data_IF_433465756248
#
_entry.id   IF_433465756248
#
_cell.length_a   1.000
_cell.length_b   1.000
_cell.length_c   1.000
_cell.angle_alpha   90.00
_cell.angle_beta   90.00
_cell.angle_gamma   90.00
#
_symmetry.space_group_name_H-M   'P 1'
#
loop_
_entity.id
_entity.type
_entity.pdbx_description
1 polymer ?
#
# COMPACT_ATOMS: atom_id res chain seq x y z
N UNK A 1 -34.26 -3.76 64.23
CA UNK A 1 -34.22 -4.27 63.33
C UNK A 1 -32.99 -4.09 62.33
N UNK A 2 -31.39 -4.75 62.29
CA UNK A 2 -30.14 -3.89 61.92
C UNK A 2 -30.31 -5.22 60.78
N UNK A 3 -29.14 -3.96 60.12
CA UNK A 3 -28.19 -4.74 58.87
C UNK A 3 -28.15 -5.96 58.32
N UNK A 4 -28.78 -6.21 57.36
CA UNK A 4 -28.04 -7.12 56.25
C UNK A 4 -27.16 -6.08 55.15
N UNK A 5 -26.45 -5.93 54.42
CA UNK A 5 -24.95 -7.08 54.08
C UNK A 5 -24.19 -6.79 53.25
N UNK A 6 -23.49 -5.76 53.18
CA UNK A 6 -22.90 -5.35 52.28
C UNK A 6 -21.54 -6.23 52.19
N UNK A 7 -21.30 -6.91 51.16
CA UNK A 7 -19.96 -8.08 50.65
C UNK A 7 -19.93 -7.99 49.04
N UNK A 8 -19.08 -6.68 49.34
CA UNK A 8 -18.70 -6.35 47.57
C UNK A 8 -17.33 -6.81 47.92
N UNK A 9 -17.46 -8.55 46.96
CA UNK A 9 -16.47 -9.13 46.57
C UNK A 9 -15.53 -8.19 45.78
N UNK A 10 -14.52 -7.70 45.76
CA UNK A 10 -13.47 -7.28 45.30
C UNK A 10 -12.80 -8.30 43.97
N UNK A 11 -13.83 -8.19 42.66
CA UNK A 11 -12.59 -9.15 41.79
C UNK A 11 -11.50 -8.24 41.40
N UNK A 12 -10.34 -8.01 42.42
CA UNK A 12 -9.60 -7.54 41.34
C UNK A 12 -8.78 -8.29 39.90
N UNK A 13 -9.96 -7.98 38.75
CA UNK A 13 -8.54 -7.97 37.73
C UNK A 13 -7.68 -7.37 37.37
N UNK A 14 -7.09 -7.24 37.50
CA UNK A 14 -5.77 -6.00 37.14
C UNK A 14 -6.05 -6.59 35.66
N UNK A 15 -6.19 -5.70 35.04
CA UNK A 15 -5.71 -5.54 33.62
C UNK A 15 -4.32 -5.02 33.19
N UNK A 16 -3.80 -6.46 33.43
CA UNK A 16 -2.24 -6.20 32.58
C UNK A 16 -2.75 -5.94 31.14
N UNK A 17 -2.07 -4.74 31.07
CA UNK A 17 -2.44 -4.65 29.47
C UNK A 17 -2.16 -5.48 28.58
N UNK A 18 -2.52 -6.08 27.61
CA UNK A 18 -2.62 -7.19 26.37
C UNK A 18 -1.75 -7.53 25.95
N UNK A 19 -0.60 -8.42 25.94
CA UNK A 19 0.49 -8.48 25.45
C UNK A 19 1.04 -8.32 23.73
N UNK A 20 1.70 -7.48 23.05
CA UNK A 20 1.61 -7.39 21.41
C UNK A 20 2.88 -7.98 20.92
N UNK A 21 3.49 -8.95 21.84
CA UNK A 21 3.93 -9.97 21.25
C UNK A 21 4.03 -11.39 21.88
N UNK A 22 4.45 -12.18 21.26
CA UNK A 22 4.44 -13.45 21.23
C UNK A 22 5.74 -14.26 22.38
N UNK A 23 5.11 -15.00 23.09
CA UNK A 23 6.24 -15.55 23.73
C UNK A 23 6.93 -16.40 23.25
N UNK A 24 6.87 -17.24 22.11
CA UNK A 24 7.70 -18.16 21.12
C UNK A 24 8.65 -17.28 20.36
N UNK A 25 8.79 -16.41 20.36
CA UNK A 25 9.83 -15.33 19.63
C UNK A 25 8.93 -15.43 17.98
N UNK A 26 8.02 -15.94 18.09
CA UNK A 26 7.09 -15.50 16.22
C UNK A 26 6.28 -14.02 16.14
N UNK A 27 6.36 -13.58 15.23
CA UNK A 27 5.92 -12.13 14.97
C UNK A 27 5.29 -11.88 13.20
N UNK A 28 4.92 -11.04 12.94
CA UNK A 28 4.37 -10.98 11.76
C UNK A 28 2.70 -10.83 11.70
N UNK A 29 2.43 -11.03 10.43
CA UNK A 29 1.08 -11.25 9.83
C UNK A 29 0.31 -12.94 10.05
N UNK A 30 1.55 -13.76 9.79
CA UNK A 30 1.18 -15.11 10.12
C UNK A 30 1.37 -15.43 11.44
N UNK A 31 1.41 -14.94 12.31
CA UNK A 31 1.81 -14.94 14.00
C UNK A 31 0.91 -14.35 14.75
N UNK A 32 -0.21 -14.03 14.87
CA UNK A 32 -0.83 -13.00 15.73
C UNK A 32 -0.48 -13.02 16.75
N UNK A 33 -0.30 -11.97 18.21
CA UNK A 33 -0.10 -12.06 18.99
C UNK A 33 -1.52 -11.58 20.20
N UNK A 34 -1.64 -11.96 20.90
CA UNK A 34 -3.25 -11.77 21.98
C UNK A 34 -3.46 -10.12 22.00
N UNK A 35 -2.83 -9.37 21.59
CA UNK A 35 -3.35 -8.17 21.59
C UNK A 35 -2.99 -7.45 20.16
N UNK A 36 -2.35 -7.85 19.12
CA UNK A 36 -1.74 -7.76 18.16
C UNK A 36 -1.75 -7.93 16.87
N UNK A 37 -2.27 -8.05 15.86
CA UNK A 37 -2.29 -8.29 14.41
C UNK A 37 -2.07 -7.56 13.57
N UNK A 38 -0.41 -7.23 12.44
CA UNK A 38 0.54 -8.47 12.42
C UNK A 38 0.69 -8.90 14.16
N UNK A 39 1.43 -9.75 15.14
CA UNK A 39 2.15 -9.86 15.99
C UNK A 39 3.49 -9.68 16.09
N UNK A 40 3.78 -8.51 17.24
CA UNK A 40 5.14 -7.20 17.09
C UNK A 40 5.88 -8.55 17.90
N UNK A 41 6.85 -7.60 18.07
CA UNK A 41 8.25 -7.99 18.74
C UNK A 41 8.40 -6.82 20.43
N UNK A 42 8.97 -7.43 21.02
CA UNK A 42 9.66 -6.50 22.34
C UNK A 42 9.93 -5.71 22.16
N UNK A 43 9.81 -3.99 22.30
CA UNK A 43 10.37 -3.10 21.73
C UNK A 43 11.51 -2.55 23.03
N UNK A 44 11.41 -3.59 24.13
CA UNK A 44 12.65 -3.74 25.22
C UNK A 44 13.90 -5.18 25.46
N UNK A 45 13.57 -5.54 23.95
CA UNK A 45 13.89 -6.69 23.97
C UNK A 45 15.40 -6.90 23.26
N UNK A 46 16.56 -7.52 23.58
CA UNK A 46 17.58 -7.68 22.65
C UNK A 46 16.98 -7.81 21.52
N UNK A 47 15.77 -8.86 21.09
CA UNK A 47 15.32 -9.13 20.03
C UNK A 47 14.20 -7.80 19.17
N UNK A 48 14.18 -6.98 18.79
CA UNK A 48 13.39 -5.85 18.92
C UNK A 48 12.73 -5.38 17.59
N UNK A 49 13.41 -6.13 16.18
CA UNK A 49 12.99 -6.41 15.13
C UNK A 49 12.22 -7.95 14.19
N UNK A 50 10.92 -7.63 13.80
CA UNK A 50 10.52 -8.36 12.91
C UNK A 50 11.09 -8.75 11.66
N UNK A 51 11.39 -10.16 11.47
CA UNK A 51 12.02 -10.40 10.06
C UNK A 51 10.57 -10.10 9.28
N UNK A 52 10.89 -10.80 7.40
CA UNK A 52 10.16 -11.56 6.46
C UNK A 52 9.95 -12.70 6.71
N UNK A 53 10.45 -13.09 7.66
CA UNK A 53 10.43 -14.81 8.48
C UNK A 53 9.55 -15.15 9.03
N UNK A 54 8.74 -13.93 10.25
CA UNK A 54 8.25 -13.84 11.14
C UNK A 54 9.16 -14.27 12.46
N UNK A 55 10.00 -14.17 12.81
CA UNK A 55 10.66 -14.32 13.87
C UNK A 55 11.28 -12.69 14.42
N UNK A 56 11.55 -12.07 15.59
CA UNK A 56 11.97 -11.83 16.38
C UNK A 56 13.21 -11.74 16.50
N UNK A 57 13.78 -10.70 15.96
CA UNK A 57 15.67 -10.70 15.94
C UNK A 57 16.15 -9.27 16.47
N UNK A 58 17.33 -9.30 15.84
CA UNK A 58 18.47 -7.85 16.26
C UNK A 58 19.28 -7.70 14.95
N UNK A 59 19.72 -9.06 14.49
CA UNK A 59 20.75 -9.19 13.41
C UNK A 59 20.13 -8.00 12.11
N UNK A 60 20.89 -7.72 11.15
CA UNK A 60 20.80 -7.31 10.16
C UNK A 60 19.44 -7.86 9.36
N UNK A 61 19.58 -8.95 9.26
CA UNK A 61 18.67 -9.36 8.35
C UNK A 61 16.82 -9.68 9.08
N UNK A 62 17.13 -9.01 10.08
CA UNK A 62 15.70 -8.79 11.13
C UNK A 62 15.19 -7.84 11.41
N UNK A 63 16.38 -6.73 11.18
CA UNK A 63 16.11 -4.84 11.21
C UNK A 63 16.37 -4.30 9.54
N UNK A 64 16.80 -4.95 9.35
CA UNK A 64 17.31 -3.98 7.44
C UNK A 64 17.26 -4.41 6.72
N UNK A 65 15.89 -5.44 6.02
CA UNK A 65 14.93 -5.56 4.95
C UNK A 65 13.74 -4.87 4.87
N UNK A 66 13.08 -4.78 3.74
CA UNK A 66 12.11 -4.46 2.98
C UNK A 66 10.94 -4.35 3.79
N UNK A 67 10.56 -5.27 4.46
CA UNK A 67 9.75 -6.01 5.10
C UNK A 67 9.62 -6.10 6.81
N UNK A 68 10.97 -5.75 6.89
CA UNK A 68 11.34 -5.73 8.35
C UNK A 68 10.59 -4.70 9.07
N UNK A 69 9.54 -4.81 10.58
CA UNK A 69 9.53 -3.97 11.53
C UNK A 69 10.27 -3.72 12.77
N UNK A 70 10.96 -2.75 12.77
CA UNK A 70 12.29 -2.40 13.67
C UNK A 70 10.91 -1.82 15.07
N UNK A 71 11.10 -2.39 16.17
CA UNK A 71 10.23 -1.80 17.80
C UNK A 71 11.23 -1.22 18.63
N UNK A 72 12.28 -1.11 18.38
CA UNK A 72 13.42 -0.41 19.17
C UNK A 72 13.31 0.70 19.67
N UNK A 73 12.82 1.80 19.18
CA UNK A 73 12.62 2.86 19.24
C UNK A 73 11.08 3.37 19.41
N UNK A 74 10.88 4.17 20.28
CA UNK A 74 9.57 4.60 20.76
C UNK A 74 8.96 5.26 19.84
N UNK A 75 9.07 5.23 18.07
CA UNK A 75 8.33 5.47 17.14
C UNK A 75 6.85 4.99 17.27
N UNK A 76 6.03 5.48 18.13
CA UNK A 76 5.03 4.97 17.43
C UNK A 76 4.46 5.26 16.19
N UNK A 77 4.63 4.15 15.43
CA UNK A 77 4.05 4.53 13.71
C UNK A 77 2.70 4.79 14.32
N UNK A 78 2.50 5.84 13.16
CA UNK A 78 1.30 6.52 13.43
C UNK A 78 0.30 5.41 13.67
N UNK A 79 -0.96 4.96 14.28
CA UNK A 79 -2.06 4.16 14.25
C UNK A 79 -2.28 4.26 12.62
N UNK A 80 -1.91 3.18 12.27
CA UNK A 80 -2.15 3.27 10.23
C UNK A 80 -0.92 3.02 9.39
N UNK A 81 0.06 2.67 10.09
CA UNK A 81 1.38 2.13 8.93
C UNK A 81 2.18 1.18 9.30
N UNK A 82 1.86 0.12 8.06
CA UNK A 82 2.38 -1.40 8.48
C UNK A 82 1.84 -2.23 9.06
N UNK A 83 0.15 -2.09 8.66
CA UNK A 83 -0.30 -3.45 9.24
C UNK A 83 -0.50 -4.14 7.68
N UNK A 84 -0.49 -5.53 7.75
CA UNK A 84 -0.51 -6.34 6.60
C UNK A 84 -1.68 -6.12 6.15
N UNK A 85 -2.84 -5.14 6.33
CA UNK A 85 -4.21 -4.73 5.52
C UNK A 85 -3.83 -3.56 4.05
N UNK A 86 -4.61 -4.12 3.22
CA UNK A 86 -4.70 -2.89 2.08
C UNK A 86 -4.61 -1.42 2.73
N UNK A 87 -4.13 -0.30 1.61
CA UNK A 87 -3.40 0.88 2.33
C UNK A 87 -5.25 1.32 2.01
N UNK A 88 -5.77 2.63 2.51
CA UNK A 88 -7.30 2.71 2.20
C UNK A 88 -7.00 3.41 0.74
N UNK A 89 -8.46 2.69 0.12
CA UNK A 89 -8.35 3.04 -1.37
C UNK A 89 -9.87 3.75 -1.17
N UNK A 90 -9.66 5.11 -1.87
CA UNK A 90 -10.69 5.85 -2.34
C UNK A 90 -11.22 5.12 -3.35
N UNK A 91 -12.81 4.20 -2.91
CA UNK A 91 -13.18 3.64 -4.44
C UNK A 91 -13.99 4.91 -5.60
N UNK A 92 -14.32 4.56 -6.38
CA UNK A 92 -14.92 4.53 -7.61
C UNK A 92 -15.79 5.79 -7.25
N UNK A 93 -16.78 5.43 -6.46
CA UNK A 93 -18.07 6.36 -5.76
C UNK A 93 -17.84 7.61 -4.84
N UNK A 94 -16.24 7.13 -3.74
CA UNK A 94 -15.77 8.09 -3.26
C UNK A 94 -15.28 9.53 -3.73
N UNK A 95 -14.37 9.10 -5.14
CA UNK A 95 -14.03 10.46 -5.88
C UNK A 95 -14.78 10.86 -6.78
N UNK A 96 -16.28 10.33 -7.02
CA UNK A 96 -16.77 10.98 -7.99
C UNK A 96 -17.07 10.45 -9.11
N UNK A 97 -16.53 8.67 -9.53
CA UNK A 97 -15.71 8.14 -10.44
C UNK A 97 -17.65 8.26 -11.80
N UNK A 98 -17.26 8.77 -12.69
CA UNK A 98 -18.59 8.49 -13.60
C UNK A 98 -18.36 6.95 -14.58
N UNK A 99 -19.74 6.65 -14.74
CA UNK A 99 -20.00 5.20 -15.32
C UNK A 99 -18.95 4.81 -16.26
N UNK A 100 -18.19 3.47 -16.08
CA UNK A 100 -16.97 3.63 -17.49
C UNK A 100 -18.12 3.24 -18.78
N UNK A 101 -18.12 3.44 -19.45
CA UNK A 101 -18.29 2.80 -20.85
C UNK A 101 -18.30 1.51 -21.66
N UNK A 102 -16.91 0.91 -20.95
CA UNK A 102 -16.56 -0.37 -21.57
C UNK A 102 -15.76 -0.96 -20.44
N UNK A 103 -15.67 -2.18 -20.56
CA UNK A 103 -14.90 -3.02 -19.26
C UNK A 103 -14.57 -4.02 -20.20
N UNK A 104 -13.33 -4.77 -20.16
CA UNK A 104 -12.34 -5.99 -20.42
C UNK A 104 -11.86 -6.58 -19.08
N UNK A 105 -12.04 -7.87 -18.26
CA UNK A 105 -11.17 -8.15 -17.47
C UNK A 105 -9.37 -8.38 -17.59
N UNK A 106 -8.92 -8.67 -16.85
CA UNK A 106 -7.64 -8.82 -17.00
C UNK A 106 -7.76 -10.54 -16.00
N UNK A 107 -6.61 -11.35 -16.84
CA UNK A 107 -6.56 -12.98 -16.30
C UNK A 107 -5.78 -12.56 -14.84
N UNK A 108 -5.89 -13.34 -13.57
CA UNK A 108 -5.15 -12.78 -12.39
C UNK A 108 -4.77 -14.12 -12.07
N UNK A 109 -3.62 -14.19 -11.27
CA UNK A 109 -2.77 -13.25 -10.84
C UNK A 109 -2.12 -12.71 -11.54
N UNK A 110 -1.83 -11.21 -11.97
CA UNK A 110 -1.01 -10.78 -12.47
C UNK A 110 0.36 -10.50 -12.52
N UNK A 111 1.33 -11.28 -13.61
CA UNK A 111 2.68 -10.89 -13.35
C UNK A 111 3.28 -9.36 -13.03
N UNK A 112 2.74 -8.82 -13.40
CA UNK A 112 3.93 -7.27 -13.54
C UNK A 112 3.19 -5.78 -13.00
N UNK A 113 3.77 -4.94 -12.69
CA UNK A 113 3.03 -4.03 -11.68
C UNK A 113 4.21 -2.99 -13.00
N UNK A 114 3.45 -1.75 -12.97
CA UNK A 114 4.16 -0.67 -13.54
C UNK A 114 3.75 0.10 -13.44
N UNK A 115 4.81 0.94 -12.57
CA UNK A 115 4.72 2.62 -12.23
C UNK A 115 4.86 3.72 -13.50
N UNK A 116 4.15 4.56 -12.83
CA UNK A 116 3.22 5.79 -13.80
C UNK A 116 3.77 7.14 -13.20
N UNK A 117 3.64 8.14 -13.85
CA UNK A 117 3.82 9.55 -13.30
C UNK A 117 2.75 10.14 -13.98
N UNK A 118 2.17 11.25 -13.45
CA UNK A 118 1.37 12.66 -14.24
C UNK A 118 2.48 13.02 -15.12
N UNK A 119 1.79 14.34 -15.86
CA UNK A 119 2.40 15.53 -16.03
C UNK A 119 1.39 16.88 -14.93
N UNK A 120 2.14 17.67 -15.16
CA UNK A 120 1.59 18.95 -14.20
C UNK A 120 1.65 18.95 -12.30
N UNK A 121 1.25 19.80 -11.58
CA UNK A 121 1.03 19.76 -10.66
C UNK A 121 0.90 18.26 -9.40
N UNK A 122 1.14 18.27 -8.65
CA UNK A 122 0.08 17.36 -7.67
C UNK A 122 -0.82 17.69 -6.74
N UNK A 123 -1.25 17.14 -5.89
CA UNK A 123 -2.40 17.28 -5.23
C UNK A 123 -2.06 16.67 -3.25
N UNK A 124 -2.80 17.60 -2.64
CA UNK A 124 -2.09 17.75 -1.14
C UNK A 124 -3.54 16.80 -0.52
N UNK A 125 -4.49 16.67 -0.84
CA UNK A 125 -5.85 16.22 0.18
C UNK A 125 -6.68 15.56 -1.03
N UNK A 126 -7.42 14.91 -0.05
CA UNK A 126 -8.34 14.03 -0.87
C UNK A 126 -9.36 14.68 -1.93
N UNK A 127 -9.66 15.61 -1.36
CA UNK A 127 -10.81 17.16 -2.51
C UNK A 127 -9.93 17.22 -3.66
N UNK A 128 -8.99 17.80 -3.62
CA UNK A 128 -8.09 17.91 -4.22
C UNK A 128 -7.35 16.82 -5.50
N UNK A 129 -7.21 15.63 -4.54
CA UNK A 129 -6.55 14.69 -5.49
C UNK A 129 -7.92 14.03 -5.99
N UNK A 130 -9.28 14.20 -5.33
CA UNK A 130 -10.09 13.19 -6.79
C UNK A 130 -10.75 14.26 -7.25
N UNK A 131 -10.90 15.38 -6.99
CA UNK A 131 -10.80 16.62 -8.49
C UNK A 131 -9.79 16.08 -9.71
N UNK A 132 -8.46 15.78 -9.38
CA UNK A 132 -7.75 15.23 -10.16
C UNK A 132 -7.70 14.02 -11.00
N UNK A 133 -8.22 12.75 -10.22
CA UNK A 133 -8.51 11.64 -10.98
C UNK A 133 -10.01 11.80 -11.92
N UNK A 134 -10.77 12.92 -11.32
CA UNK A 134 -12.25 13.08 -12.03
C UNK A 134 -11.43 13.83 -13.52
N UNK A 135 -10.51 14.90 -13.45
CA UNK A 135 -10.11 15.30 -14.43
C UNK A 135 -9.14 14.71 -15.37
N UNK A 136 -8.39 13.21 -14.68
CA UNK A 136 -7.69 12.40 -15.86
C UNK A 136 -9.40 11.50 -16.79
N UNK A 137 -10.11 11.04 -15.97
CA UNK A 137 -10.70 9.88 -16.26
C UNK A 137 -11.67 10.83 -17.46
N UNK A 138 -12.11 11.98 -17.09
CA UNK A 138 -12.78 13.23 -18.45
C UNK A 138 -11.63 13.04 -19.87
N UNK A 139 -10.65 13.33 -19.32
CA UNK A 139 -9.58 13.29 -20.72
C UNK A 139 -9.39 12.02 -21.25
N UNK A 140 -9.16 10.95 -20.17
CA UNK A 140 -9.16 10.08 -21.03
C UNK A 140 -9.96 9.09 -21.62
N UNK A 141 -11.37 9.55 -21.24
CA UNK A 141 -13.08 8.86 -21.83
C UNK A 141 -13.38 10.12 -23.17
N UNK A 142 -12.98 11.52 -23.06
CA UNK A 142 -14.03 12.78 -23.57
C UNK A 142 -12.92 13.05 -24.56
N UNK A 143 -11.42 12.85 -24.64
CA UNK A 143 -10.36 13.65 -25.31
C UNK A 143 -9.83 12.12 -26.35
N UNK A 144 -9.54 10.77 -25.24
CA UNK A 144 -8.76 9.72 -26.05
C UNK A 144 -10.08 8.75 -26.48
N UNK A 145 -11.12 8.84 -26.22
CA UNK A 145 -12.23 8.28 -26.42
C UNK A 145 -12.41 6.75 -25.61
N UNK A 146 -11.80 6.75 -24.64
CA UNK A 146 -11.39 5.01 -24.00
C UNK A 146 -12.51 5.15 -23.01
N UNK A 147 -12.47 3.66 -22.49
CA UNK A 147 -13.42 3.28 -21.72
C UNK A 147 -13.76 3.23 -20.54
N UNK A 148 -12.67 3.71 -19.92
CA UNK A 148 -12.81 4.70 -18.28
C UNK A 148 -11.22 5.14 -18.60
N UNK A 149 -11.02 5.80 -17.50
CA UNK A 149 -9.72 6.11 -17.05
C UNK A 149 -8.72 5.22 -16.88
N UNK A 150 -7.12 5.87 -17.54
CA UNK A 150 -6.71 4.27 -17.96
C UNK A 150 -5.41 3.46 -17.44
N UNK A 151 -5.02 3.64 -16.03
CA UNK A 151 -4.58 3.16 -15.11
C UNK A 151 -5.56 2.47 -13.88
N UNK A 152 -4.99 1.34 -13.34
CA UNK A 152 -5.50 0.60 -12.33
C UNK A 152 -5.97 1.49 -11.34
N UNK A 153 -5.02 1.96 -10.48
CA UNK A 153 -4.67 2.78 -9.48
C UNK A 153 -4.02 3.95 -9.61
N UNK A 154 -4.31 4.90 -8.65
CA UNK A 154 -3.64 6.45 -8.62
C UNK A 154 -2.77 6.16 -7.60
N UNK A 155 -1.68 7.06 -7.21
CA UNK A 155 -1.60 7.89 -6.15
C UNK A 155 -1.42 8.78 -5.96
N UNK A 156 -2.16 9.91 -5.23
CA UNK A 156 -1.92 11.42 -4.43
C UNK A 156 -0.57 11.56 -3.45
N UNK A 157 0.18 12.91 -3.37
CA UNK A 157 1.03 13.08 -2.44
C UNK A 157 0.11 13.22 -1.05
N UNK A 158 -1.38 13.22 -1.21
CA UNK A 158 -1.93 12.75 0.20
C UNK A 158 -1.80 11.75 1.10
N UNK A 159 -1.32 10.76 0.45
CA UNK A 159 -1.45 9.46 0.64
C UNK A 159 -2.11 8.53 0.57
N UNK A 160 -3.43 8.67 -0.09
CA UNK A 160 -4.06 7.77 -0.67
C UNK A 160 -3.83 7.19 -1.56
N UNK A 161 -4.64 5.90 -2.24
CA UNK A 161 -4.55 5.34 -3.33
C UNK A 161 -5.88 5.20 -3.97
N UNK A 162 -6.32 5.86 -5.08
CA UNK A 162 -7.57 5.80 -5.51
C UNK A 162 -7.72 4.87 -6.78
N UNK A 163 -8.77 4.65 -6.74
CA UNK A 163 -9.48 3.26 -7.72
C UNK A 163 -9.36 3.83 -9.01
N UNK A 164 -8.53 3.23 -10.03
CA UNK A 164 -9.06 3.86 -11.32
C UNK A 164 -10.40 2.06 -11.81
N UNK A 165 -9.48 1.82 -12.83
CA UNK A 165 -9.96 0.34 -13.27
C UNK A 165 -10.28 -0.92 -12.25
N UNK A 166 -8.85 -0.23 -11.11
CA UNK A 166 -9.53 -1.74 -9.82
C UNK A 166 -8.10 -3.12 -10.27
N UNK A 167 -8.45 -4.00 -9.90
CA UNK A 167 -8.02 -4.72 -10.01
C UNK A 167 -8.34 -6.28 -11.11
N UNK A 168 -9.26 -6.16 -11.34
CA UNK A 168 -10.10 -7.08 -12.29
C UNK A 168 -10.06 -6.67 -13.56
N UNK A 169 -10.33 -5.53 -13.70
CA UNK A 169 -10.14 -4.83 -15.31
C UNK A 169 -8.66 -4.53 -15.96
N UNK A 170 -8.64 -4.78 -17.32
CA UNK A 170 -7.67 -4.66 -17.73
C UNK A 170 -7.72 -2.75 -18.41
N UNK A 171 -6.21 -2.38 -17.52
CA UNK A 171 -5.63 -1.19 -17.90
C UNK A 171 -5.60 -0.95 -19.23
N UNK A 172 -5.30 0.69 -19.79
CA UNK A 172 -4.90 1.19 -20.97
C UNK A 172 -3.92 2.26 -20.96
N UNK A 173 -2.90 1.76 -19.96
CA UNK A 173 -1.48 2.45 -19.60
C UNK A 173 0.05 2.34 -20.35
N UNK A 174 -0.18 1.05 -21.03
CA UNK A 174 1.25 1.17 -21.41
C UNK A 174 0.83 -0.19 -22.21
N UNK A 175 0.69 0.03 -23.73
CA UNK A 175 0.13 -0.88 -24.89
C UNK A 175 1.03 -2.09 -24.91
N UNK A 176 2.41 -2.81 -24.56
CA UNK A 176 2.79 -3.71 -24.59
C UNK A 176 2.40 -4.92 -23.52
N UNK A 177 1.70 -4.45 -22.28
CA UNK A 177 1.75 -5.49 -21.16
C UNK A 177 0.08 -4.92 -20.59
N UNK A 178 -0.54 -4.02 -21.23
CA UNK A 178 -2.16 -3.88 -20.44
C UNK A 178 -2.43 -5.47 -19.98
N UNK A 179 -2.51 -6.17 -20.66
CA UNK A 179 -2.82 -7.35 -20.60
C UNK A 179 -2.12 -8.80 -19.15
N UNK A 180 -1.05 -7.96 -18.82
CA UNK A 180 -0.62 -8.65 -17.48
C UNK A 180 0.18 -7.60 -16.78
N UNK A 181 -0.27 -6.67 -16.29
CA UNK A 181 -0.18 -5.77 -15.34
C UNK A 181 -1.24 -4.97 -14.97
N UNK A 182 -0.83 -4.38 -13.45
CA UNK A 182 -1.36 -3.37 -12.97
C UNK A 182 -0.78 -2.08 -12.95
N UNK A 183 -1.35 -1.18 -13.20
CA UNK A 183 -0.63 0.17 -14.14
C UNK A 183 -0.71 1.33 -12.38
N UNK A 184 -0.02 1.52 -11.72
CA UNK A 184 -0.20 1.92 -10.83
C UNK A 184 0.54 3.62 -10.95
N UNK A 185 -0.49 4.74 -10.96
CA UNK A 185 -0.05 6.04 -11.45
C UNK A 185 0.50 7.63 -10.44
N UNK A 186 1.34 7.55 -9.92
CA UNK A 186 1.56 8.54 -9.30
C UNK A 186 1.32 10.12 -10.08
N UNK A 187 -0.04 11.26 -9.18
CA UNK A 187 0.02 12.22 -9.64
C UNK A 187 0.79 13.27 -9.53
N UNK A 188 1.64 13.81 -10.61
CA UNK A 188 2.43 14.98 -10.15
C UNK A 188 3.53 14.52 -11.11
N UNK A 189 4.35 15.60 -11.82
CA UNK A 189 5.57 15.67 -12.22
C UNK A 189 6.65 15.47 -11.44
N UNK A 190 7.18 13.95 -11.45
CA UNK A 190 8.36 13.19 -10.40
C UNK A 190 9.56 13.25 -11.72
N UNK A 191 10.45 14.15 -12.60
CA UNK A 191 11.21 14.43 -13.30
C UNK A 191 12.13 14.86 -12.58
N UNK A 192 11.67 16.03 -11.48
CA UNK A 192 13.17 16.49 -10.51
C UNK A 192 12.67 16.73 -9.08
N UNK A 193 11.66 16.06 -8.87
CA UNK A 193 10.97 16.22 -7.98
C UNK A 193 10.83 14.91 -7.40
N UNK A 194 10.65 14.02 -6.10
CA UNK A 194 9.84 13.13 -5.83
C UNK A 194 8.73 13.35 -4.95
N UNK A 195 7.72 12.27 -5.02
CA UNK A 195 6.65 11.91 -4.63
C UNK A 195 7.08 12.29 -2.98
N UNK A 196 5.71 12.33 -2.14
CA UNK A 196 5.93 12.19 -0.81
C UNK A 196 5.99 11.01 0.11
N UNK A 197 6.85 10.64 0.84
CA UNK A 197 6.93 9.58 1.12
C UNK A 197 5.70 8.95 1.76
N UNK A 198 4.50 9.16 2.39
CA UNK A 198 3.29 8.68 2.48
C UNK A 198 2.67 7.96 0.99
N UNK A 199 3.10 8.77 0.06
CA UNK A 199 2.43 8.13 -1.85
C UNK A 199 3.63 7.25 -1.90
N UNK A 200 4.49 6.96 -1.82
CA UNK A 200 5.68 5.90 -1.80
C UNK A 200 4.80 5.06 -0.86
N UNK A 201 4.65 5.12 0.14
CA UNK A 201 4.80 3.90 1.36
C UNK A 201 3.02 3.29 0.64
N UNK A 202 2.01 3.91 0.31
CA UNK A 202 0.65 3.85 -0.35
C UNK A 202 0.96 2.92 -1.57
N UNK A 203 1.69 3.44 -2.68
CA UNK A 203 1.98 2.39 -3.56
C UNK A 203 2.77 0.60 -3.01
N UNK A 204 3.54 1.06 -2.67
CA UNK A 204 4.07 -0.45 -1.72
C UNK A 204 3.19 -1.15 -1.09
N UNK A 205 2.30 -0.67 -0.53
CA UNK A 205 1.32 -0.69 0.50
C UNK A 205 0.48 -1.56 -0.40
N UNK A 206 -0.07 -0.69 -1.36
CA UNK A 206 -0.62 -1.56 -2.14
C UNK A 206 -0.54 -2.81 -3.28
N UNK A 207 0.67 -2.64 -3.71
CA UNK A 207 1.58 -4.23 -4.35
C UNK A 207 1.38 -5.00 -3.04
N UNK A 208 1.64 -5.16 -1.85
CA UNK A 208 1.75 -5.65 -0.80
C UNK A 208 0.25 -6.53 -0.49
N UNK A 209 -1.05 -5.51 -0.36
CA UNK A 209 -2.36 -5.83 -0.65
C UNK A 209 -2.55 -7.14 -2.01
N UNK A 210 -1.99 -6.65 -2.90
CA UNK A 210 -2.29 -7.06 -4.30
C UNK A 210 -1.93 -8.28 -4.25
N UNK A 211 -0.66 -9.07 -4.00
CA UNK A 211 -0.23 -10.05 -3.32
C UNK A 211 -0.42 -10.57 -2.63
N UNK A 212 -1.36 -10.03 -1.17
CA UNK A 212 -1.90 -11.03 -0.05
C UNK A 212 -3.60 -11.60 -0.70
N UNK A 213 -4.06 -10.71 -1.69
CA UNK A 213 -5.33 -10.53 -2.67
C UNK A 213 -5.20 -11.97 -3.53
N UNK A 214 -4.31 -12.30 -3.80
CA UNK A 214 -4.11 -13.09 -4.94
C UNK A 214 -4.16 -12.65 -6.94
N UNK A 215 -4.37 -11.13 -6.24
CA UNK A 215 -4.07 -10.16 -7.81
C UNK A 215 -3.16 -9.91 -8.16
N UNK A 216 -2.34 -9.95 -7.79
CA UNK A 216 -0.72 -9.75 -7.94
C UNK A 216 0.17 -10.95 -7.82
N UNK A 217 1.33 -11.71 -8.85
CA UNK A 217 1.77 -12.95 -8.45
C UNK A 217 2.92 -12.66 -7.06
N UNK A 218 3.14 -13.51 -6.18
CA UNK A 218 4.17 -13.03 -5.20
C UNK A 218 5.31 -13.22 -5.84
N UNK A 219 5.50 -13.47 -6.91
CA UNK A 219 6.85 -13.62 -8.01
C UNK A 219 6.72 -12.33 -8.79
N UNK A 220 6.28 -11.26 -8.75
CA UNK A 220 5.90 -10.41 -9.67
C UNK A 220 7.31 -9.57 -9.87
N UNK A 221 7.25 -8.93 -11.03
CA UNK A 221 7.83 -8.29 -11.54
C UNK A 221 7.87 -6.53 -11.72
N UNK A 222 8.30 -5.66 -11.45
CA UNK A 222 8.05 -4.15 -10.81
C UNK A 222 9.11 -3.61 -12.33
N UNK A 223 8.35 -2.46 -12.75
CA UNK A 223 8.84 -1.93 -13.76
C UNK A 223 8.50 0.07 -13.50
N UNK A 224 9.21 0.97 -14.18
CA UNK A 224 8.56 1.78 -14.38
C UNK A 224 8.22 1.92 -16.01
N UNK A 225 6.95 3.03 -16.07
CA UNK A 225 6.79 2.66 -18.14
C UNK A 225 7.70 2.95 -18.97
N UNK A 226 8.99 3.55 -18.76
CA UNK A 226 10.11 3.32 -19.65
C UNK A 226 10.79 2.37 -19.63
N UNK A 227 10.85 1.32 -19.40
CA UNK A 227 11.08 -0.03 -19.24
C UNK A 227 10.26 -1.21 -19.93
N UNK A 228 9.04 -0.47 -20.38
CA UNK A 228 8.03 -1.40 -21.44
C UNK A 228 7.49 -0.24 -22.61
N UNK A 229 8.35 0.87 -22.45
CA UNK A 229 7.82 1.27 -23.67
C UNK A 229 8.50 2.72 -23.74
N UNK A 230 8.68 3.22 -25.20
CA UNK A 230 9.37 4.51 -25.28
C UNK A 230 8.50 6.15 -24.61
N UNK A 231 9.30 5.72 -23.56
CA UNK A 231 8.54 7.19 -22.33
C UNK A 231 9.51 7.57 -21.29
N UNK A 232 9.30 8.96 -21.43
CA UNK A 232 9.97 9.34 -20.04
C UNK A 232 9.39 9.11 -18.63
N UNK A 233 8.03 8.87 -18.23
CA UNK A 233 7.24 8.12 -17.53
C UNK A 233 7.83 6.84 -16.69
N UNK A 234 8.00 6.96 -15.29
CA UNK A 234 7.54 7.72 -14.38
C UNK A 234 8.18 8.86 -14.25
N UNK A 235 9.02 9.44 -14.76
CA UNK A 235 10.17 10.50 -14.14
C UNK A 235 11.59 10.08 -14.02
N UNK A 236 12.55 11.27 -13.77
CA UNK A 236 13.83 10.76 -12.99
C UNK A 236 13.76 10.49 -11.53
N UNK A 237 13.18 11.22 -10.70
CA UNK A 237 13.40 10.53 -9.93
C UNK A 237 13.00 9.69 -8.87
N UNK A 238 11.25 9.86 -9.63
CA UNK A 238 10.46 8.13 -8.84
C UNK A 238 11.35 7.30 -9.65
N UNK A 239 11.55 7.05 -11.33
CA UNK A 239 12.19 6.03 -11.59
C UNK A 239 13.69 5.69 -10.65
N UNK A 240 14.38 6.17 -10.36
CA UNK A 240 15.42 6.07 -9.73
C UNK A 240 14.75 5.68 -8.38
N UNK A 241 13.75 6.16 -7.99
CA UNK A 241 12.87 5.36 -6.22
C UNK A 241 12.68 4.41 -6.63
N UNK A 242 12.34 3.94 -7.42
CA UNK A 242 11.18 2.70 -8.01
C UNK A 242 12.62 1.44 -8.04
N UNK A 243 13.83 1.83 -9.13
CA UNK A 243 14.82 0.78 -8.81
C UNK A 243 15.19 0.19 -7.42
N UNK A 244 14.87 1.17 -6.31
CA UNK A 244 15.42 0.50 -5.05
C UNK A 244 14.13 -0.55 -4.30
N UNK A 245 12.99 -0.64 -5.14
CA UNK A 245 11.70 -1.47 -4.47
C UNK A 245 12.11 -2.76 -4.82
N UNK A 246 11.93 -3.90 -4.22
CA UNK A 246 11.89 -4.91 -3.94
C UNK A 246 11.24 -5.39 -5.58
N UNK A 247 11.96 -6.55 -6.35
CA UNK A 247 11.49 -7.13 -7.53
C UNK A 247 11.42 -6.44 -8.62
N UNK A 248 12.15 -5.07 -8.81
CA UNK A 248 12.32 -4.17 -10.29
C UNK A 248 13.13 -4.84 -10.81
N UNK A 249 13.27 -4.95 -12.31
CA UNK A 249 13.58 -6.05 -13.00
C UNK A 249 14.44 -5.04 -14.22
N UNK A 250 14.45 -3.61 -14.35
CA UNK A 250 14.85 -2.41 -15.16
C UNK A 250 16.53 -2.25 -15.44
#
# INVERSE_FOLDING_TARGET
MATNGLIFLLCLLSYAAAQRWRGDGRCGPNYPAPSANPGECNPNSVDPCCSEWGWCGHESGHCDCALCVDYSAGGSVPAGSLSGDCPRIVTRSEWGARHSSWVQYISQPVPKVVIHHSTGGTCGDQASCSAKVRGFQNYHMDSNGWGDIGYNFLVGNDGNVYEGRGWDRRGAHALNVNTESIGIYFMGDFTSQKPTASAIAAAKSLISCGVSLGKIRSGYSLYGHRDVGSTACPGNLLYDDVKSWGRYVG
#
